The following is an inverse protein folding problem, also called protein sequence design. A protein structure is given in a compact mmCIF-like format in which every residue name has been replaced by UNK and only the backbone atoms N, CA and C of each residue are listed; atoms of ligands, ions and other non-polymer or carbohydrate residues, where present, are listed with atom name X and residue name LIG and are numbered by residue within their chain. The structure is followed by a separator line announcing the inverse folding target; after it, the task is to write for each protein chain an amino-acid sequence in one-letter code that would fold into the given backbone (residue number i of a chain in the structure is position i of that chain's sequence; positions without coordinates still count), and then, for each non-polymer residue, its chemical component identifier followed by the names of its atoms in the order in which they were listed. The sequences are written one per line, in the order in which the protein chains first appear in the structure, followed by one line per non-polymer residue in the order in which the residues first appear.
data_IF_864995223078
#
_entry.id   IF_864995223078
#
_cell.length_a   1.000
_cell.length_b   1.000
_cell.length_c   1.000
_cell.angle_alpha   90.00
_cell.angle_beta   90.00
_cell.angle_gamma   90.00
#
_symmetry.space_group_name_H-M   'P 1'
#
loop_
_entity.id
_entity.type
_entity.pdbx_description
1 polymer ?
#
# COMPACT_ATOMS: atom_id res chain seq x y z
N UNK A 1 5.71 3.06 -41.86
CA UNK A 1 4.83 1.54 -41.38
C UNK A 1 3.75 1.60 -41.07
N UNK A 2 2.76 0.90 -41.67
CA UNK A 2 1.36 1.26 -41.89
C UNK A 2 0.54 0.26 -40.68
N UNK A 3 -0.62 0.35 -40.62
CA UNK A 3 -1.46 -0.45 -39.77
C UNK A 3 -1.26 -2.01 -40.18
N UNK A 4 -1.34 -1.70 -41.48
CA UNK A 4 -1.11 -3.52 -42.07
C UNK A 4 -0.07 -4.39 -42.17
N UNK A 5 1.30 -3.82 -41.35
CA UNK A 5 2.70 -4.05 -40.97
C UNK A 5 2.31 -4.97 -39.18
N UNK A 6 1.17 -4.33 -38.74
CA UNK A 6 1.29 -4.69 -37.27
C UNK A 6 1.10 -6.48 -37.00
N UNK A 7 0.61 -7.23 -38.06
CA UNK A 7 0.50 -8.54 -37.31
C UNK A 7 2.17 -9.03 -37.47
N UNK A 8 2.78 -8.42 -38.29
CA UNK A 8 4.32 -8.67 -38.74
C UNK A 8 5.14 -8.26 -37.40
N UNK A 9 4.83 -6.82 -37.23
CA UNK A 9 5.55 -6.60 -36.16
C UNK A 9 5.19 -7.21 -34.58
N UNK A 10 4.54 -7.79 -34.44
CA UNK A 10 3.86 -8.45 -33.29
C UNK A 10 4.43 -10.03 -33.73
N UNK A 11 4.62 -10.59 -34.32
CA UNK A 11 5.78 -12.10 -34.52
C UNK A 11 6.78 -11.34 -34.57
N UNK A 12 7.60 -11.11 -34.91
CA UNK A 12 8.88 -10.16 -34.81
C UNK A 12 9.11 -9.81 -33.27
N UNK A 13 8.17 -9.00 -32.64
CA UNK A 13 8.58 -8.71 -31.22
C UNK A 13 8.23 -10.37 -30.32
N UNK A 14 7.31 -10.96 -30.47
CA UNK A 14 6.96 -12.38 -29.62
C UNK A 14 8.30 -12.75 -29.51
N UNK A 15 8.55 -13.43 -30.94
CA UNK A 15 9.86 -14.01 -30.83
C UNK A 15 11.11 -13.59 -30.36
N UNK A 16 11.26 -12.36 -30.83
CA UNK A 16 12.44 -11.68 -30.19
C UNK A 16 12.52 -11.90 -28.83
N UNK A 17 11.00 -11.18 -27.54
CA UNK A 17 10.77 -11.21 -26.56
C UNK A 17 11.22 -12.78 -25.80
N UNK A 18 10.71 -13.28 -26.47
CA UNK A 18 10.89 -15.08 -26.04
C UNK A 18 12.09 -15.64 -26.15
N UNK A 19 13.44 -14.86 -26.70
CA UNK A 19 14.73 -15.71 -26.91
C UNK A 19 15.21 -15.42 -25.63
N UNK A 20 14.70 -14.49 -24.66
CA UNK A 20 15.42 -14.08 -23.35
C UNK A 20 14.74 -13.89 -22.63
N UNK A 21 15.34 -14.20 -21.09
CA UNK A 21 14.55 -13.41 -19.50
C UNK A 21 14.04 -12.19 -19.80
N UNK A 22 13.25 -12.12 -18.73
CA UNK A 22 12.94 -10.54 -18.38
C UNK A 22 14.20 -10.04 -17.61
N UNK A 23 15.04 -10.87 -16.77
CA UNK A 23 16.25 -10.30 -16.23
C UNK A 23 17.20 -10.14 -17.62
N UNK A 24 17.53 -10.66 -18.88
CA UNK A 24 17.99 -9.98 -19.42
C UNK A 24 17.78 -9.10 -20.22
N UNK A 25 16.46 -9.06 -20.58
CA UNK A 25 15.84 -7.74 -21.43
C UNK A 25 15.95 -6.28 -20.65
N UNK A 26 15.90 -7.00 -18.97
CA UNK A 26 16.05 -5.71 -18.56
C UNK A 26 17.48 -4.83 -18.47
N UNK A 27 18.72 -5.68 -18.35
CA UNK A 27 20.07 -5.40 -18.63
C UNK A 27 19.99 -4.93 -19.99
N UNK A 28 19.36 -5.37 -21.07
CA UNK A 28 19.89 -4.98 -21.99
C UNK A 28 19.38 -3.80 -22.18
N UNK A 29 17.91 -3.10 -21.71
CA UNK A 29 17.51 -1.79 -22.20
C UNK A 29 18.01 -0.83 -21.03
N UNK A 30 18.24 -1.06 -19.92
CA UNK A 30 18.80 -0.15 -18.82
C UNK A 30 19.81 0.90 -19.17
N UNK A 31 19.66 1.89 -18.78
CA UNK A 31 20.24 2.79 -19.71
C UNK A 31 20.54 3.10 -20.56
N UNK A 32 19.07 3.26 -21.45
CA UNK A 32 19.28 3.06 -22.71
C UNK A 32 18.06 4.36 -23.08
N UNK A 33 17.84 4.77 -24.11
CA UNK A 33 16.85 6.29 -24.05
C UNK A 33 15.36 5.62 -24.76
N UNK A 34 15.11 3.61 -24.20
CA UNK A 34 14.26 3.09 -24.58
C UNK A 34 12.89 3.31 -23.01
N UNK A 35 11.88 3.72 -23.75
CA UNK A 35 10.80 3.59 -22.19
C UNK A 35 10.75 2.17 -21.98
N UNK A 36 11.13 1.46 -21.25
CA UNK A 36 11.14 -0.35 -21.17
C UNK A 36 11.19 -0.65 -19.74
N UNK A 37 10.14 -1.49 -18.74
CA UNK A 37 10.48 -1.96 -17.59
C UNK A 37 9.88 -3.20 -17.29
N UNK A 38 10.24 -3.71 -17.01
CA UNK A 38 9.90 -5.05 -15.90
C UNK A 38 7.97 -5.10 -15.62
N UNK A 39 7.42 -6.55 -15.81
CA UNK A 39 6.31 -6.65 -15.52
C UNK A 39 6.68 -6.92 -13.71
N UNK A 40 6.75 -6.65 -12.68
CA UNK A 40 7.12 -7.11 -11.48
C UNK A 40 5.73 -7.93 -11.04
N UNK A 41 5.94 -8.87 -10.08
CA UNK A 41 5.20 -9.84 -9.13
C UNK A 41 5.18 -9.08 -8.07
N UNK A 42 4.26 -9.16 -7.36
CA UNK A 42 3.69 -8.78 -5.96
C UNK A 42 4.96 -8.94 -5.22
N UNK A 43 5.36 -10.07 -5.12
CA UNK A 43 6.59 -10.80 -4.20
C UNK A 43 7.74 -9.72 -4.65
N UNK A 44 8.29 -9.48 -5.55
CA UNK A 44 9.58 -8.60 -6.50
C UNK A 44 9.39 -7.34 -6.04
N UNK A 45 7.85 -6.53 -5.85
CA UNK A 45 7.35 -5.07 -6.54
C UNK A 45 8.25 -4.01 -5.21
N UNK A 46 8.28 -4.52 -3.97
CA UNK A 46 8.71 -4.00 -2.85
C UNK A 46 10.31 -3.88 -2.72
N UNK A 47 10.98 -5.01 -3.41
CA UNK A 47 12.51 -5.11 -3.47
C UNK A 47 13.15 -4.24 -4.81
N UNK A 48 12.09 -3.94 -5.51
CA UNK A 48 12.86 -2.95 -6.87
C UNK A 48 12.91 -1.90 -6.77
N UNK A 49 14.68 -1.73 -7.16
CA UNK A 49 15.70 -0.47 -6.44
C UNK A 49 14.71 0.50 -6.36
N UNK A 50 14.52 0.99 -7.60
CA UNK A 50 13.13 2.25 -7.62
C UNK A 50 12.22 2.38 -6.08
N UNK A 51 12.10 1.14 -5.90
CA UNK A 51 11.32 1.72 -4.71
C UNK A 51 11.65 1.51 -3.35
N UNK A 52 12.53 0.63 -3.43
CA UNK A 52 13.54 1.04 -2.38
C UNK A 52 14.25 2.25 -1.48
N UNK A 53 14.45 2.94 -3.32
CA UNK A 53 14.96 4.45 -3.21
C UNK A 53 14.22 5.18 -2.45
N UNK A 54 12.90 5.31 -3.07
CA UNK A 54 11.63 6.17 -2.49
C UNK A 54 11.10 5.45 -1.25
N UNK A 55 11.41 4.55 -0.61
CA UNK A 55 10.86 3.73 0.62
C UNK A 55 9.69 3.47 -0.22
N UNK A 56 9.03 3.61 -0.85
CA UNK A 56 7.86 3.33 -1.15
C UNK A 56 6.59 2.16 -0.88
N UNK A 57 7.42 1.37 0.13
CA UNK A 57 6.45 0.33 0.62
C UNK A 57 6.91 0.58 2.30
N UNK A 58 6.28 -0.13 3.25
CA UNK A 58 6.35 0.02 4.69
C UNK A 58 5.86 -1.46 5.14
N UNK A 59 6.74 -1.84 6.23
CA UNK A 59 6.30 -3.49 6.67
C UNK A 59 6.05 -2.71 8.42
N UNK A 60 4.53 -3.71 8.26
CA UNK A 60 4.23 -3.23 9.94
C UNK A 60 5.05 -4.23 11.14
N UNK A 61 4.41 -4.13 12.56
CA UNK A 61 5.00 -4.78 13.41
C UNK A 61 4.63 -6.65 12.96
N UNK A 62 3.87 -6.75 12.44
CA UNK A 62 3.33 -8.56 12.15
C UNK A 62 4.40 -8.88 10.92
N UNK A 63 5.07 -8.46 10.17
CA UNK A 63 5.51 -8.70 8.36
C UNK A 63 5.05 -8.35 7.57
N UNK A 64 4.00 -8.02 7.53
CA UNK A 64 2.98 -7.53 6.60
C UNK A 64 3.33 -5.96 6.09
N UNK A 65 3.89 -6.41 4.38
CA UNK A 65 4.28 -5.17 3.82
C UNK A 65 3.08 -4.55 2.68
N UNK A 66 3.12 -3.32 3.12
CA UNK A 66 1.84 -2.37 2.26
C UNK A 66 2.56 -0.98 1.79
N UNK A 67 1.94 -0.64 0.43
CA UNK A 67 2.57 0.66 -0.06
C UNK A 67 2.30 1.76 0.90
N UNK A 68 3.18 2.58 0.88
CA UNK A 68 3.11 3.82 1.48
C UNK A 68 2.17 5.14 0.64
N UNK A 69 1.43 5.48 1.34
CA UNK A 69 0.43 6.91 0.87
C UNK A 69 1.11 7.73 0.10
N UNK A 70 0.61 7.92 -0.97
CA UNK A 70 0.93 8.78 -1.81
C UNK A 70 0.53 10.09 -2.30
N UNK A 71 0.93 11.07 -2.11
CA UNK A 71 2.60 11.17 -2.52
C UNK A 71 3.36 11.36 -1.60
N UNK A 72 4.86 10.95 -1.39
CA UNK A 72 5.57 11.62 -0.70
C UNK A 72 5.64 13.27 -0.55
N UNK A 73 5.55 13.85 0.42
CA UNK A 73 5.41 15.29 0.13
C UNK A 73 6.86 15.53 1.38
N UNK A 74 7.45 16.77 0.51
CA UNK A 74 8.64 16.94 1.16
C UNK A 74 8.97 18.30 2.67
N UNK A 75 7.71 18.48 2.42
CA UNK A 75 7.75 19.46 3.63
C UNK A 75 6.85 19.09 4.77
N UNK A 76 5.97 18.18 4.28
CA UNK A 76 4.76 17.48 5.88
C UNK A 76 4.38 16.01 4.73
N UNK A 77 5.71 14.85 4.97
CA UNK A 77 5.19 13.71 5.09
C UNK A 77 4.47 13.31 5.70
N UNK A 78 3.66 12.10 5.14
CA UNK A 78 2.69 11.52 6.00
C UNK A 78 3.32 10.49 6.64
N UNK A 79 2.92 10.14 7.76
CA UNK A 79 4.09 9.05 8.51
C UNK A 79 2.50 8.03 8.60
N UNK A 80 2.47 6.90 8.51
CA UNK A 80 1.89 6.16 8.57
C UNK A 80 1.20 5.62 9.80
N UNK A 81 0.42 5.71 9.97
CA UNK A 81 0.11 4.95 11.31
C UNK A 81 0.53 3.02 11.29
N UNK A 82 1.04 2.44 11.84
CA UNK A 82 1.18 0.94 12.01
C UNK A 82 0.53 0.29 13.09
N UNK A 83 -0.21 1.19 13.88
CA UNK A 83 -0.89 0.55 14.56
C UNK A 83 -2.17 -0.43 14.00
N UNK A 84 -2.91 -1.72 14.64
CA UNK A 84 -4.17 -1.90 14.34
C UNK A 84 -5.17 -1.12 14.54
N UNK A 85 -6.38 -1.79 13.10
CA UNK A 85 -7.33 -0.52 12.85
C UNK A 85 -8.23 -1.00 14.72
N UNK A 86 -8.53 0.57 14.71
CA UNK A 86 -9.08 0.88 15.73
C UNK A 86 -10.35 -0.58 15.86
N UNK A 87 -10.63 -1.45 17.46
CA UNK A 87 -12.21 -1.58 17.69
C UNK A 87 -13.16 -0.80 17.49
N UNK A 88 -14.29 -1.60 17.04
CA UNK A 88 -16.01 -0.57 17.40
C UNK A 88 -16.10 -0.16 18.23
N UNK A 89 -16.25 1.11 18.95
CA UNK A 89 -16.10 1.83 20.00
C UNK A 89 -14.66 1.82 20.63
N UNK A 90 -13.75 1.56 20.28
CA UNK A 90 -12.38 1.80 20.99
C UNK A 90 -12.38 3.22 21.36
N UNK A 91 -12.44 4.43 20.66
CA UNK A 91 -12.37 5.92 21.28
C UNK A 91 -13.52 6.33 21.49
N UNK A 92 -14.66 5.62 21.98
CA UNK A 92 -16.38 6.03 22.17
C UNK A 92 -15.58 6.77 23.61
N UNK A 93 -15.40 6.80 24.12
CA UNK A 93 -15.09 7.45 25.54
C UNK A 93 -14.25 8.64 25.31
N UNK A 94 -13.17 8.52 25.25
CA UNK A 94 -12.10 9.40 24.58
C UNK A 94 -13.00 10.61 24.16
N UNK A 95 -13.70 10.12 22.97
CA UNK A 95 -14.29 11.33 22.40
C UNK A 95 -15.31 11.99 22.66
N UNK A 96 -15.83 11.59 23.09
CA UNK A 96 -17.08 11.92 24.54
C UNK A 96 -16.38 12.74 25.11
N UNK A 97 -15.54 12.99 26.60
CA UNK A 97 -15.16 13.37 26.76
C UNK A 97 -13.99 14.31 26.20
N UNK A 98 -14.02 14.41 25.34
CA UNK A 98 -13.51 15.52 24.12
C UNK A 98 -14.18 16.61 24.21
N UNK A 99 -15.60 16.31 23.90
CA UNK A 99 -16.69 16.90 23.41
C UNK A 99 -17.64 17.54 24.71
N UNK A 100 -16.90 17.14 25.92
CA UNK A 100 -17.97 17.60 27.45
C UNK A 100 -18.51 16.93 28.04
N UNK A 101 -18.82 15.62 27.30
CA UNK A 101 -19.74 14.70 28.30
C UNK A 101 -18.89 14.45 29.65
N UNK A 102 -19.72 14.65 30.55
CA UNK A 102 -19.60 13.88 32.02
C UNK A 102 -19.37 12.24 31.82
N UNK A 103 -18.82 11.76 32.99
CA UNK A 103 -18.53 9.83 32.79
C UNK A 103 -20.32 9.32 33.12
N UNK A 104 -20.78 10.51 33.86
CA UNK A 104 -21.94 9.66 34.18
C UNK A 104 -22.81 9.94 33.15
N UNK A 105 -23.02 11.12 31.99
CA UNK A 105 -23.81 11.10 30.75
C UNK A 105 -23.06 9.78 29.71
N UNK A 106 -21.85 9.43 30.01
CA UNK A 106 -21.49 8.57 28.86
C UNK A 106 -22.05 7.12 29.26
N UNK A 107 -21.73 6.48 30.66
CA UNK A 107 -22.57 5.93 31.31
C UNK A 107 -24.21 5.58 31.16
N UNK A 108 -24.85 6.21 31.29
CA UNK A 108 -26.10 6.59 30.80
C UNK A 108 -26.09 6.04 29.31
N UNK A 109 -25.76 6.43 28.40
CA UNK A 109 -25.22 6.21 26.86
C UNK A 109 -25.28 4.95 27.22
N UNK A 110 -24.36 4.44 28.00
CA UNK A 110 -23.76 2.99 27.60
C UNK A 110 -24.83 2.04 27.91
N UNK A 111 -25.77 2.14 29.03
CA UNK A 111 -26.40 1.50 29.71
C UNK A 111 -28.06 1.39 28.75
N UNK A 112 -28.20 2.67 28.49
CA UNK A 112 -29.23 3.09 26.87
C UNK A 112 -29.16 2.11 26.17
N UNK A 113 -27.39 1.44 25.71
CA UNK A 113 -27.47 1.06 24.28
C UNK A 113 -27.12 1.78 22.76
N UNK A 114 -27.23 3.51 23.23
CA UNK A 114 -26.75 4.54 22.27
C UNK A 114 -25.59 4.24 21.82
N UNK A 115 -24.91 3.76 23.01
CA UNK A 115 -22.89 4.04 22.31
C UNK A 115 -22.26 3.00 22.87
N UNK A 116 -21.77 2.06 21.95
CA UNK A 116 -21.12 1.13 22.47
C UNK A 116 -19.14 1.40 22.67
N UNK A 117 -19.00 0.46 23.73
CA UNK A 117 -17.47 0.25 23.98
C UNK A 117 -16.93 -1.05 23.62
N UNK A 118 -16.04 -1.62 22.83
CA UNK A 118 -15.62 -2.43 22.28
C UNK A 118 -14.08 -2.37 23.01
N UNK A 119 -13.66 -2.70 23.83
CA UNK A 119 -11.97 -2.81 24.75
C UNK A 119 -11.98 -4.47 23.64
N UNK A 120 -10.62 -4.61 23.25
CA UNK A 120 -10.49 -5.57 22.20
C UNK A 120 -9.51 -6.59 23.55
N UNK A 121 -10.98 -7.89 23.54
CA UNK A 121 -10.55 -9.03 24.33
C UNK A 121 -9.34 -9.11 23.36
N UNK A 122 -8.09 -9.46 23.59
CA UNK A 122 -7.00 -10.08 23.43
C UNK A 122 -7.07 -11.68 23.66
N UNK A 123 -7.44 -12.44 22.71
CA UNK A 123 -7.56 -13.84 22.56
C UNK A 123 -5.79 -14.48 22.26
N UNK A 124 -5.57 -14.52 23.95
CA UNK A 124 -4.12 -15.59 24.20
C UNK A 124 -3.88 -16.58 22.98
#
# INVERSE_FOLDING_TARGET
MSFSDWPELRRIFTQSFASKTQAEWSRVFDGTDACVTPVLSFEDVSSHPHNQERASFVTDHSGEESPRPAPLLSRTPAEPCLAPDPAIGGHTVEVLEEFGFTSADIDQMLTAGVVEVNAVKAKL
#
